data_IF_590280670010
#
_entry.id   IF_590280670010
#
_cell.length_a   1.000
_cell.length_b   1.000
_cell.length_c   1.000
_cell.angle_alpha   90.00
_cell.angle_beta   90.00
_cell.angle_gamma   90.00
#
_symmetry.space_group_name_H-M   'P 1'
#
loop_
_entity.id
_entity.type
_entity.pdbx_description
1 polymer ?
#
# COMPACT_ATOMS: atom_id res chain seq x y z
N UNK A 1 7.35 -19.28 -6.05
CA UNK A 1 7.77 -17.63 -6.24
C UNK A 1 6.46 -17.01 -6.90
N UNK A 2 5.26 -16.12 -5.75
CA UNK A 2 4.34 -15.47 -6.91
C UNK A 2 4.78 -14.18 -6.80
N UNK A 3 5.03 -13.71 -8.29
CA UNK A 3 5.40 -12.40 -9.16
C UNK A 3 4.28 -10.98 -9.19
N UNK A 4 4.13 -11.06 -7.99
CA UNK A 4 3.17 -10.13 -7.92
C UNK A 4 3.72 -8.66 -8.31
N UNK A 5 4.89 -8.37 -6.83
CA UNK A 5 5.45 -7.37 -6.83
C UNK A 5 6.10 -6.61 -8.33
N UNK A 6 6.00 -5.87 -9.09
CA UNK A 6 7.14 -5.11 -10.02
C UNK A 6 7.92 -4.58 -9.58
N UNK A 7 7.83 -3.84 -7.94
CA UNK A 7 8.56 -2.81 -7.80
C UNK A 7 8.49 -2.52 -5.70
N UNK A 8 9.46 -2.53 -5.69
CA UNK A 8 9.69 -2.46 -3.92
C UNK A 8 9.96 -0.93 -3.42
N UNK A 9 8.77 -0.61 -2.70
CA UNK A 9 9.23 1.30 -2.23
C UNK A 9 8.59 1.35 -1.03
N UNK A 10 9.02 2.72 -0.37
CA UNK A 10 8.76 2.45 1.38
C UNK A 10 7.52 2.94 1.42
N UNK A 11 7.07 3.01 2.52
CA UNK A 11 5.35 3.14 3.25
C UNK A 11 5.40 4.16 2.63
N UNK A 12 6.41 5.80 2.66
CA UNK A 12 6.25 6.96 2.86
C UNK A 12 6.03 6.81 1.30
N UNK A 13 6.59 6.29 0.23
CA UNK A 13 6.27 6.86 -1.08
C UNK A 13 4.70 6.52 -1.36
N UNK A 14 4.50 5.32 -1.33
CA UNK A 14 3.11 4.46 -1.12
C UNK A 14 1.77 5.31 -0.42
N UNK A 15 2.15 6.06 0.99
CA UNK A 15 1.30 7.11 1.25
C UNK A 15 1.03 8.04 0.09
N UNK A 16 2.20 8.54 0.10
CA UNK A 16 2.49 9.82 -1.04
C UNK A 16 1.84 9.43 -2.56
N UNK A 17 1.44 8.40 -3.34
CA UNK A 17 0.95 7.83 -4.08
C UNK A 17 -0.65 7.73 -3.98
N UNK A 18 -0.75 7.12 -2.38
CA UNK A 18 -2.69 7.88 -2.07
C UNK A 18 -2.70 9.03 -1.92
N UNK A 19 -1.98 9.94 -1.78
CA UNK A 19 -2.74 11.11 -1.49
C UNK A 19 -2.44 11.65 -3.09
N UNK A 20 -1.85 11.34 -4.05
CA UNK A 20 -1.54 11.92 -5.08
C UNK A 20 -3.32 11.32 -5.84
N UNK A 21 -3.92 10.38 -5.41
CA UNK A 21 -4.66 9.79 -6.15
C UNK A 21 -4.83 8.43 -6.86
N UNK A 22 -3.29 8.17 -6.95
CA UNK A 22 -2.71 7.16 -7.98
C UNK A 22 -3.28 5.99 -7.36
N UNK A 23 -3.59 5.54 -6.30
CA UNK A 23 -3.51 4.39 -5.58
C UNK A 23 -5.07 3.44 -6.19
N UNK A 24 -4.87 2.74 -7.13
CA UNK A 24 -6.69 2.05 -7.22
C UNK A 24 -6.75 1.16 -6.36
N UNK A 25 -6.26 0.00 -6.10
CA UNK A 25 -6.47 -1.32 -5.11
C UNK A 25 -5.18 -0.91 -4.26
N UNK A 26 -5.24 -1.94 -2.73
CA UNK A 26 -4.69 -1.71 -1.34
C UNK A 26 -4.83 -3.60 -0.95
N UNK A 27 -3.86 -4.37 -1.20
CA UNK A 27 -3.98 -5.41 -0.05
C UNK A 27 -2.54 -5.57 0.65
N UNK A 28 -3.16 -6.34 1.85
CA UNK A 28 -1.99 -6.61 2.85
C UNK A 28 -2.20 -7.79 2.95
N UNK A 29 -0.49 -8.43 2.84
CA UNK A 29 -0.18 -9.79 2.68
C UNK A 29 0.90 -10.23 3.41
N UNK A 30 0.38 -11.12 4.42
CA UNK A 30 1.12 -11.97 5.71
C UNK A 30 2.35 -11.98 5.26
N UNK A 31 3.44 -11.83 5.71
CA UNK A 31 4.99 -12.51 5.10
C UNK A 31 5.16 -13.51 6.89
N UNK A 32 4.85 -13.42 7.47
CA UNK A 32 4.77 -14.93 8.27
C UNK A 32 5.37 -13.51 9.66
N UNK A 33 5.75 -14.39 11.00
CA UNK A 33 6.00 -14.23 12.49
C UNK A 33 5.03 -12.51 12.66
N UNK A 34 3.82 -12.39 12.50
CA UNK A 34 3.32 -10.94 12.51
C UNK A 34 3.70 -10.06 11.80
N UNK A 35 4.19 -10.27 10.85
CA UNK A 35 4.73 -9.03 9.63
C UNK A 35 3.56 -9.19 8.20
N UNK A 36 3.55 -7.95 7.95
CA UNK A 36 2.87 -7.90 6.82
C UNK A 36 3.15 -6.92 5.59
N UNK A 37 3.07 -7.15 4.96
CA UNK A 37 3.38 -6.44 3.37
C UNK A 37 2.42 -5.70 3.27
N UNK A 38 2.32 -4.33 2.35
CA UNK A 38 1.51 -3.82 1.69
C UNK A 38 1.84 -4.01 0.73
N UNK A 39 0.66 -4.11 -0.36
CA UNK A 39 0.85 -4.30 -1.82
C UNK A 39 -0.52 -3.16 -2.68
N UNK A 40 -0.02 -2.20 -3.23
CA UNK A 40 -0.48 -1.41 -3.62
C UNK A 40 -0.60 -1.56 -5.24
N UNK A 41 -2.03 -1.23 -5.78
CA UNK A 41 -2.12 -1.42 -7.73
C UNK A 41 -2.32 -0.12 -7.60
N UNK A 42 -1.34 0.65 -8.68
CA UNK A 42 -1.67 1.82 -9.05
C UNK A 42 -2.90 2.01 -10.18
N UNK A 43 -2.98 3.07 -10.97
CA UNK A 43 -3.93 3.30 -11.48
C UNK A 43 -3.43 3.05 -13.10
N UNK A 44 -2.33 2.92 -13.00
CA UNK A 44 -1.42 2.26 -14.60
C UNK A 44 -1.41 1.09 -14.37
N UNK A 45 -2.33 0.42 -13.56
CA UNK A 45 -1.89 -1.16 -13.07
C UNK A 45 -0.23 -1.87 -13.02
N UNK A 46 0.49 -0.52 -12.48
CA UNK A 46 1.70 -1.05 -11.76
C UNK A 46 1.66 -1.62 -10.69
N UNK A 47 2.41 -2.71 -10.19
CA UNK A 47 2.13 -3.31 -8.24
C UNK A 47 2.98 -3.21 -8.18
N UNK A 48 2.92 -2.06 -6.40
CA UNK A 48 3.73 -1.83 -6.22
C UNK A 48 4.20 -2.43 -4.32
N UNK A 49 5.25 -3.15 -3.69
CA UNK A 49 5.13 -3.54 -2.15
C UNK A 49 6.17 -3.14 -1.63
N UNK A 50 5.59 -2.86 -0.43
CA UNK A 50 6.44 -2.32 0.75
C UNK A 50 6.82 -3.97 1.11
N UNK A 51 8.39 -3.46 1.65
CA UNK A 51 9.03 -4.65 2.61
C UNK A 51 8.16 -5.22 3.90
N UNK A 52 8.69 -5.97 4.55
CA UNK A 52 7.91 -6.65 5.37
C UNK A 52 7.44 -5.80 6.70
N UNK A 53 6.52 -5.07 7.00
CA UNK A 53 6.35 -4.49 8.13
C UNK A 53 6.00 -5.09 9.60
N UNK A 54 5.92 -4.52 10.80
CA UNK A 54 5.34 -5.03 11.64
C UNK A 54 3.80 -5.09 11.44
N UNK A 55 2.79 -5.52 12.14
CA UNK A 55 2.01 -5.71 11.50
C UNK A 55 0.80 -4.01 12.33
N UNK A 56 1.59 -3.43 13.30
CA UNK A 56 1.01 -2.51 13.60
C UNK A 56 1.14 -1.37 12.95
N UNK A 57 2.41 -1.32 12.03
CA UNK A 57 2.61 -0.36 11.22
C UNK A 57 1.97 -0.10 9.68
N UNK A 58 1.72 -1.64 9.52
CA UNK A 58 0.89 -1.89 8.22
C UNK A 58 -0.05 -1.16 8.77
N UNK A 59 -0.88 -1.35 9.76
CA UNK A 59 -2.08 -0.90 10.11
C UNK A 59 -2.67 0.32 10.59
N UNK A 60 -1.13 1.29 10.50
CA UNK A 60 -1.37 2.71 10.62
C UNK A 60 -1.75 3.20 9.21
N UNK A 61 -0.37 2.54 8.54
CA UNK A 61 -0.35 3.02 7.18
C UNK A 61 -1.64 3.18 6.25
N UNK A 62 -2.45 1.57 6.54
CA UNK A 62 -3.51 1.52 5.70
C UNK A 62 -4.95 2.58 6.25
N UNK A 63 -4.89 2.96 7.29
CA UNK A 63 -6.02 4.57 7.86
C UNK A 63 -5.86 5.33 7.34
N UNK A 64 -4.35 5.52 7.24
CA UNK A 64 -3.22 6.81 6.31
C UNK A 64 -3.78 7.09 4.66
N UNK A 65 -3.83 5.48 4.03
CA UNK A 65 -4.32 5.18 2.29
C UNK A 65 -5.54 5.52 2.28
N UNK A 66 -6.30 4.78 3.79
CA UNK A 66 -7.76 5.03 3.36
C UNK A 66 -8.32 6.31 3.57
N UNK A 67 -7.61 7.03 4.52
CA UNK A 67 -8.08 8.68 5.06
C UNK A 67 -8.08 9.51 3.38
N UNK A 68 -6.95 8.70 2.59
CA UNK A 68 -6.55 9.89 1.88
C UNK A 68 -7.73 9.53 0.30
N UNK A 69 -7.93 8.08 0.38
CA UNK A 69 -8.72 8.04 -0.70
C UNK A 69 -10.35 8.46 -0.61
N UNK A 70 -10.62 8.89 0.82
CA UNK A 70 -11.80 9.05 1.43
C UNK A 70 -11.98 10.92 1.05
N UNK A 71 -10.69 11.47 1.09
CA UNK A 71 -10.42 12.55 0.79
C UNK A 71 -10.56 12.82 -0.53
N UNK A 72 -10.27 12.10 -1.47
CA UNK A 72 -10.38 12.15 -2.79
C UNK A 72 -11.34 12.31 -3.84
N UNK A 73 -12.34 10.92 -3.21
CA UNK A 73 -13.79 10.75 -3.68
C UNK A 73 -14.47 11.47 -3.72
N UNK A 74 -14.30 13.06 -2.41
CA UNK A 74 -15.12 13.58 -1.93
C UNK A 74 -14.93 15.25 -3.29
N UNK A 75 -14.11 14.86 -3.93
CA UNK A 75 -13.37 15.99 -5.25
C UNK A 75 -13.66 15.81 -6.06
#
# INVERSE_FOLDING_TARGET
MSSVCKESSSLHDIEGYAQAGLVRDVKYISCGKGRVRVLVVLSNGVVICSECLEQRIAELSKRVIELYRAIKLRR
#
